data_IF_898434526330
#
_entry.id   IF_898434526330
#
_cell.length_a   1.000
_cell.length_b   1.000
_cell.length_c   1.000
_cell.angle_alpha   90.00
_cell.angle_beta   90.00
_cell.angle_gamma   90.00
#
_symmetry.space_group_name_H-M   'P 1'
#
loop_
_entity.id
_entity.type
_entity.pdbx_description
1 polymer ?
#
# COMPACT_ATOMS: atom_id res chain seq x y z
N UNK A 1 2.46 -49.13 26.07
CA UNK A 1 3.07 -48.31 25.91
C UNK A 1 2.42 -47.26 25.15
N UNK A 2 1.88 -46.18 25.98
CA UNK A 2 0.84 -45.48 25.08
C UNK A 2 1.93 -44.47 24.67
N UNK A 3 1.21 -43.61 23.76
CA UNK A 3 1.31 -42.21 23.06
C UNK A 3 0.17 -41.31 23.33
N UNK A 4 0.76 -39.77 23.52
CA UNK A 4 -0.12 -39.16 23.64
C UNK A 4 -1.47 -38.49 22.71
N UNK A 5 -2.74 -37.58 23.03
CA UNK A 5 -3.53 -37.69 22.24
C UNK A 5 -2.77 -35.94 21.53
N UNK A 6 -3.45 -35.31 20.85
CA UNK A 6 -3.76 -34.02 20.34
C UNK A 6 -3.76 -33.87 18.73
N UNK A 7 -5.02 -33.17 18.46
CA UNK A 7 -6.00 -32.61 18.64
C UNK A 7 -6.04 -31.50 17.49
N UNK A 8 -7.49 -31.64 16.61
CA UNK A 8 -7.61 -30.92 15.58
C UNK A 8 -7.96 -29.43 16.13
N UNK A 9 -7.36 -28.30 15.95
CA UNK A 9 -7.45 -26.75 16.28
C UNK A 9 -8.27 -26.50 15.20
N UNK A 10 -9.13 -25.90 15.20
CA UNK A 10 -9.83 -24.96 14.99
C UNK A 10 -8.87 -23.90 13.93
N UNK A 11 -8.47 -23.69 12.54
CA UNK A 11 -7.69 -22.45 12.26
C UNK A 11 -7.39 -22.90 10.71
N UNK A 12 -8.78 -21.91 10.65
CA UNK A 12 -9.27 -21.91 8.71
C UNK A 12 -9.69 -20.95 8.28
N UNK A 13 -9.58 -19.71 8.87
CA UNK A 13 -10.54 -18.33 8.46
C UNK A 13 -10.12 -17.40 9.06
N UNK A 14 -8.51 -17.39 8.67
CA UNK A 14 -7.95 -15.82 9.17
C UNK A 14 -7.44 -15.56 8.36
N UNK A 15 -6.93 -16.54 6.90
CA UNK A 15 -5.79 -16.25 6.71
C UNK A 15 -5.79 -14.76 5.19
N UNK A 16 -6.60 -14.43 4.90
CA UNK A 16 -7.26 -13.31 4.27
C UNK A 16 -7.06 -11.87 4.92
N UNK A 17 -6.94 -11.70 6.55
CA UNK A 17 -6.70 -10.78 7.49
C UNK A 17 -5.22 -10.59 8.06
N UNK A 18 -4.56 -11.40 8.07
CA UNK A 18 -3.01 -12.08 8.22
C UNK A 18 -2.04 -11.14 7.42
N UNK A 19 -2.65 -10.69 6.34
CA UNK A 19 -1.88 -9.98 5.24
C UNK A 19 -2.20 -8.48 5.49
N UNK A 20 -3.47 -7.84 6.08
CA UNK A 20 -2.97 -6.54 6.32
C UNK A 20 -2.71 -6.06 7.83
N UNK A 21 -2.55 -6.97 8.69
CA UNK A 21 -1.83 -6.49 10.05
C UNK A 21 -0.41 -6.34 9.65
N UNK A 22 0.56 -6.96 8.93
CA UNK A 22 1.94 -6.71 8.72
C UNK A 22 2.12 -5.71 7.76
N UNK A 23 1.40 -5.77 6.76
CA UNK A 23 1.79 -4.33 5.98
C UNK A 23 1.50 -2.99 7.15
N UNK A 24 0.70 -2.80 7.69
CA UNK A 24 0.52 -1.92 8.61
C UNK A 24 1.29 -2.37 9.98
N UNK A 25 2.00 -3.23 10.16
CA UNK A 25 2.95 -3.24 11.24
C UNK A 25 4.74 -3.28 10.89
N UNK A 26 4.68 -2.95 9.51
CA UNK A 26 6.27 -2.61 8.50
C UNK A 26 5.49 -1.48 8.16
N UNK A 27 4.60 -0.66 8.12
CA UNK A 27 4.28 1.05 8.21
C UNK A 27 4.88 1.35 9.73
N UNK A 28 5.01 0.87 10.50
CA UNK A 28 6.02 1.14 11.81
C UNK A 28 7.24 2.01 11.75
N UNK A 29 6.28 3.15 11.63
CA UNK A 29 7.53 4.25 11.45
C UNK A 29 8.71 4.01 10.23
N UNK A 30 8.81 4.69 9.39
CA UNK A 30 9.84 5.66 8.09
C UNK A 30 10.08 5.99 9.28
N UNK A 31 11.68 6.42 9.75
CA UNK A 31 12.28 7.31 9.79
C UNK A 31 12.40 8.31 9.68
N UNK A 32 12.28 9.81 9.97
CA UNK A 32 12.16 11.08 9.56
C UNK A 32 13.31 11.71 8.30
N UNK A 33 14.53 10.57 8.80
CA UNK A 33 15.78 10.70 7.72
C UNK A 33 15.54 10.44 6.62
N UNK A 34 15.22 9.01 6.46
CA UNK A 34 15.07 8.37 5.46
C UNK A 34 13.74 9.19 4.14
N UNK A 35 12.88 9.67 4.86
CA UNK A 35 11.72 10.27 4.23
C UNK A 35 12.38 11.60 4.14
N UNK A 36 12.55 12.34 4.48
CA UNK A 36 13.81 13.61 4.43
C UNK A 36 15.00 13.36 2.98
N UNK A 37 15.92 12.47 2.75
CA UNK A 37 16.57 11.75 1.71
C UNK A 37 15.59 11.40 0.62
N UNK A 38 14.08 11.31 1.05
CA UNK A 38 13.30 10.65 -0.57
C UNK A 38 12.47 12.02 -0.86
N UNK A 39 12.46 12.98 -0.40
CA UNK A 39 11.59 14.54 -0.50
C UNK A 39 11.87 14.77 -1.96
N UNK A 40 12.96 15.04 -2.58
CA UNK A 40 13.01 15.61 -3.67
C UNK A 40 12.05 14.77 -4.48
N UNK A 41 12.56 13.42 -4.53
CA UNK A 41 12.19 12.42 -5.61
C UNK A 41 10.92 12.55 -5.34
N UNK A 42 9.85 12.13 -4.04
CA UNK A 42 8.79 12.38 -4.04
C UNK A 42 8.18 13.68 -4.63
N UNK A 43 8.86 14.83 -4.64
CA UNK A 43 8.38 16.01 -5.11
C UNK A 43 8.26 16.44 -6.38
N UNK A 44 8.82 15.50 -7.10
CA UNK A 44 9.42 15.51 -8.55
C UNK A 44 8.52 14.42 -9.32
N UNK A 45 8.22 13.69 -8.68
CA UNK A 45 7.00 12.21 -8.99
C UNK A 45 8.16 11.12 -9.34
N UNK A 46 9.10 11.09 -9.46
CA UNK A 46 9.91 9.94 -9.98
C UNK A 46 9.98 8.58 -8.48
N UNK A 47 9.38 8.74 -7.67
CA UNK A 47 9.33 7.82 -6.39
C UNK A 47 8.33 6.48 -7.24
N UNK A 48 8.40 5.08 -6.37
CA UNK A 48 7.74 4.02 -6.85
C UNK A 48 6.25 3.79 -5.86
N UNK A 49 5.57 3.83 -6.46
CA UNK A 49 4.06 3.73 -5.99
C UNK A 49 3.82 3.89 -4.93
N UNK A 50 4.59 2.08 -4.26
CA UNK A 50 4.26 1.77 -2.55
C UNK A 50 5.54 2.39 -1.47
N UNK A 51 6.26 3.40 -2.29
CA UNK A 51 7.21 4.46 -1.41
C UNK A 51 6.74 5.55 -1.13
N UNK A 52 5.79 5.78 -2.64
CA UNK A 52 5.06 7.33 -1.85
C UNK A 52 3.53 6.91 -1.53
N UNK A 53 3.77 5.78 -1.35
CA UNK A 53 2.47 5.61 -0.06
C UNK A 53 2.63 5.81 0.96
N UNK A 54 4.06 5.44 1.44
CA UNK A 54 4.59 5.04 2.46
C UNK A 54 5.05 6.52 3.21
N UNK A 55 5.33 7.42 2.53
CA UNK A 55 6.27 9.03 2.54
C UNK A 55 5.02 9.42 2.93
N UNK A 56 3.62 9.44 1.95
CA UNK A 56 2.46 10.35 2.14
C UNK A 56 1.78 9.81 3.78
N UNK A 57 1.95 8.91 3.87
CA UNK A 57 1.40 8.41 5.47
C UNK A 57 2.16 8.92 6.38
N UNK A 58 3.61 9.15 6.31
CA UNK A 58 4.39 9.55 7.26
C UNK A 58 3.99 11.27 7.09
N UNK A 59 4.10 11.79 6.33
CA UNK A 59 3.74 13.18 6.20
C UNK A 59 2.13 13.74 6.88
N UNK A 60 1.08 12.68 6.94
CA UNK A 60 0.30 13.15 7.45
C UNK A 60 0.48 12.99 8.93
N UNK A 61 1.75 12.71 9.69
CA UNK A 61 1.89 12.59 10.97
C UNK A 61 2.66 13.44 11.42
N UNK A 62 3.83 13.60 10.77
CA UNK A 62 5.06 14.36 11.25
C UNK A 62 5.33 15.68 10.44
N UNK A 63 4.44 17.18 11.15
CA UNK A 63 4.65 18.27 10.70
C UNK A 63 6.20 18.49 10.28
N UNK A 64 7.40 18.15 10.97
CA UNK A 64 8.51 19.22 10.27
C UNK A 64 8.63 18.14 8.66
N UNK A 65 8.54 17.11 8.65
CA UNK A 65 8.61 16.06 7.14
C UNK A 65 8.00 17.01 6.51
N UNK A 66 6.39 17.69 6.53
CA UNK A 66 5.31 17.93 5.95
C UNK A 66 5.99 19.66 5.35
N UNK A 67 6.28 20.46 6.41
CA UNK A 67 7.34 21.53 6.18
C UNK A 67 8.88 21.21 5.14
N UNK A 68 9.68 20.15 5.41
CA UNK A 68 10.32 19.94 4.38
C UNK A 68 10.09 19.83 3.05
N UNK A 69 9.36 19.06 2.66
CA UNK A 69 8.28 18.81 1.61
C UNK A 69 8.02 20.13 0.73
N UNK A 70 7.21 21.06 1.40
CA UNK A 70 7.11 22.37 1.41
C UNK A 70 8.28 23.40 0.36
N UNK A 71 9.13 23.33 1.46
CA UNK A 71 10.61 23.83 0.72
C UNK A 71 11.00 23.34 -0.21
N UNK A 72 11.19 21.67 -0.24
CA UNK A 72 11.13 21.31 -1.95
C UNK A 72 10.43 21.40 -3.00
N UNK A 73 9.17 21.88 -2.62
CA UNK A 73 8.41 22.23 -3.56
C UNK A 73 8.48 23.63 -4.16
N UNK A 74 8.91 24.68 -3.12
CA UNK A 74 8.77 25.64 -3.85
C UNK A 74 10.25 26.36 -4.37
N UNK A 75 11.43 25.36 -3.80
CA UNK A 75 12.68 25.65 -4.70
C UNK A 75 12.43 24.82 -5.83
N UNK A 76 11.88 23.59 -6.12
CA UNK A 76 11.79 22.85 -7.45
C UNK A 76 10.64 24.28 -8.54
N UNK A 77 9.41 24.96 -7.98
CA UNK A 77 8.94 25.59 -8.49
C UNK A 77 9.48 26.77 -8.87
N UNK A 78 10.60 27.27 -8.16
CA UNK A 78 11.23 28.62 -8.58
C UNK A 78 12.65 28.43 -10.12
N UNK A 79 13.02 26.79 -9.37
CA UNK A 79 13.73 26.40 -10.79
C UNK A 79 13.33 26.24 -11.71
N UNK A 80 11.52 26.05 -12.17
CA UNK A 80 10.96 25.48 -13.36
C UNK A 80 10.47 27.16 -13.91
N UNK A 81 10.35 28.11 -12.81
CA UNK A 81 9.98 29.46 -13.04
C UNK A 81 11.32 29.62 -14.34
N UNK A 82 12.75 29.61 -13.64
CA UNK A 82 13.89 29.60 -14.55
C UNK A 82 14.11 29.26 -15.62
N UNK A 83 13.66 28.81 -15.75
CA UNK A 83 13.34 27.44 -16.68
C UNK A 83 12.33 28.18 -18.28
N UNK A 84 11.48 28.49 -17.55
CA UNK A 84 10.17 29.63 -18.81
C UNK A 84 10.69 30.31 -19.25
N UNK A 85 11.45 31.37 -19.09
CA UNK A 85 11.96 32.24 -19.77
C UNK A 85 12.84 32.30 -21.12
N UNK A 86 13.32 31.04 -20.98
CA UNK A 86 13.99 30.42 -21.57
C UNK A 86 13.54 29.93 -22.84
N UNK A 87 13.45 30.35 -24.13
CA UNK A 87 12.88 29.82 -25.25
C UNK A 87 13.80 28.64 -25.68
N UNK A 88 13.35 27.88 -25.44
CA UNK A 88 14.22 26.16 -25.63
C UNK A 88 14.37 26.36 -27.44
N UNK A 89 15.67 26.35 -27.88
CA UNK A 89 15.64 26.30 -29.80
C UNK A 89 15.28 24.94 -29.99
N UNK A 90 13.97 25.32 -30.94
CA UNK A 90 13.29 24.28 -31.47
C UNK A 90 13.93 23.08 -31.79
N UNK A 91 15.41 23.54 -32.43
CA UNK A 91 16.20 22.64 -33.24
C UNK A 91 16.52 21.91 -31.83
N UNK A 92 17.48 22.05 -30.50
CA UNK A 92 17.85 21.03 -29.70
C UNK A 92 16.83 20.20 -29.05
N UNK A 93 15.31 20.54 -29.50
CA UNK A 93 14.65 19.65 -28.97
C UNK A 93 13.73 18.52 -30.15
N UNK A 94 14.09 18.76 -31.64
CA UNK A 94 14.07 18.02 -32.56
C UNK A 94 15.85 17.15 -32.38
N UNK A 95 16.66 17.65 -32.05
CA UNK A 95 17.94 16.79 -31.43
C UNK A 95 17.91 15.81 -30.53
N UNK A 96 17.71 16.53 -29.73
CA UNK A 96 17.31 15.28 -28.16
C UNK A 96 16.37 14.10 -28.40
N UNK A 97 15.04 14.95 -28.95
CA UNK A 97 13.82 13.58 -29.61
C UNK A 97 14.62 12.74 -30.69
N UNK A 98 15.21 13.01 -31.47
CA UNK A 98 15.96 12.29 -32.30
C UNK A 98 17.00 11.26 -31.81
N UNK A 99 17.71 11.99 -30.96
CA UNK A 99 18.65 11.13 -30.23
C UNK A 99 18.09 10.06 -29.52
N UNK A 100 16.73 10.21 -28.56
CA UNK A 100 16.29 9.51 -28.12
C UNK A 100 15.11 7.92 -28.69
N UNK A 101 14.95 8.56 -29.93
CA UNK A 101 14.11 7.49 -30.82
C UNK A 101 15.48 6.76 -31.40
N UNK A 102 16.37 6.94 -31.95
CA UNK A 102 17.23 6.73 -32.21
C UNK A 102 18.21 5.81 -31.43
N UNK A 103 17.91 5.91 -29.70
CA UNK A 103 18.53 4.67 -29.00
C UNK A 103 17.19 3.74 -28.88
N UNK A 104 16.38 4.29 -28.71
CA UNK A 104 15.26 3.30 -28.77
C UNK A 104 15.11 2.48 -29.89
N UNK A 105 15.41 2.89 -31.16
CA UNK A 105 15.59 1.77 -32.11
C UNK A 105 17.04 0.76 -32.36
N UNK A 106 18.07 1.88 -31.39
CA UNK A 106 19.40 1.07 -31.41
C UNK A 106 19.54 -0.15 -30.14
N UNK A 107 18.88 0.40 -29.36
CA UNK A 107 18.45 -0.69 -28.11
C UNK A 107 18.04 -2.27 -28.75
N UNK A 108 18.78 -3.16 -28.76
CA UNK A 108 18.40 -4.01 -29.61
C UNK A 108 16.96 -4.32 -28.29
N UNK A 109 15.85 -4.63 -29.18
CA UNK A 109 14.63 -5.02 -27.72
C UNK A 109 14.95 -6.36 -27.07
N UNK A 110 15.51 -5.55 -25.89
CA UNK A 110 15.50 -6.60 -25.03
C UNK A 110 14.17 -6.99 -24.78
N UNK A 111 13.44 -7.85 -25.90
CA UNK A 111 12.81 -8.83 -25.70
C UNK A 111 12.73 -9.66 -24.53
N UNK A 112 12.18 -8.44 -23.68
CA UNK A 112 12.10 -9.64 -22.19
C UNK A 112 12.41 -11.43 -22.94
N UNK A 113 13.43 -11.65 -22.70
CA UNK A 113 14.50 -12.68 -23.55
C UNK A 113 13.79 -14.29 -22.36
N UNK A 114 12.14 -14.30 -23.28
CA UNK A 114 11.01 -14.93 -22.86
C UNK A 114 12.12 -15.84 -21.98
N UNK A 115 11.39 -15.63 -20.71
CA UNK A 115 12.17 -16.19 -19.89
C UNK A 115 11.55 -17.80 -19.88
N UNK A 116 12.48 -18.01 -20.22
CA UNK A 116 12.18 -19.40 -20.35
C UNK A 116 12.51 -20.67 -19.63
N UNK A 117 11.34 -20.60 -18.99
CA UNK A 117 12.07 -21.29 -17.83
C UNK A 117 12.56 -22.35 -18.10
N UNK A 118 13.60 -22.52 -16.84
CA UNK A 118 14.76 -24.08 -17.25
C UNK A 118 13.72 -24.96 -17.06
N UNK A 119 12.35 -25.35 -16.62
CA UNK A 119 11.93 -26.51 -16.08
C UNK A 119 11.15 -26.92 -17.74
N UNK A 120 11.66 -27.84 -17.59
CA UNK A 120 11.30 -28.84 -19.01
C UNK A 120 9.51 -28.92 -18.52
N UNK A 121 8.94 -28.89 -19.20
CA UNK A 121 7.86 -29.23 -19.15
C UNK A 121 7.41 -30.76 -18.69
N UNK A 122 8.29 -31.60 -18.57
CA UNK A 122 8.00 -32.73 -18.28
C UNK A 122 8.41 -32.72 -16.59
N UNK A 123 9.27 -32.03 -15.97
CA UNK A 123 8.91 -32.08 -14.68
C UNK A 123 7.74 -30.86 -14.07
N UNK A 124 7.24 -30.52 -15.04
CA UNK A 124 5.91 -29.94 -14.54
C UNK A 124 4.73 -30.86 -14.80
N UNK A 125 4.56 -31.62 -15.33
CA UNK A 125 3.44 -32.95 -14.96
C UNK A 125 3.54 -33.25 -14.06
N UNK A 126 4.95 -34.15 -13.48
CA UNK A 126 5.46 -34.93 -12.60
C UNK A 126 4.71 -34.23 -11.13
N UNK A 127 4.85 -32.95 -11.01
CA UNK A 127 4.94 -32.37 -10.05
C UNK A 127 3.43 -31.81 -9.81
N UNK A 128 2.77 -31.53 -10.60
CA UNK A 128 1.03 -31.29 -11.24
C UNK A 128 0.65 -33.00 -10.73
N UNK A 129 1.39 -34.16 -10.88
CA UNK A 129 0.57 -35.71 -10.64
C UNK A 129 0.60 -35.70 -9.19
N UNK A 130 1.87 -35.35 -8.85
CA UNK A 130 2.01 -35.48 -7.38
C UNK A 130 1.38 -34.58 -6.65
N UNK A 131 1.19 -33.05 -6.77
CA UNK A 131 -0.18 -32.37 -6.33
C UNK A 131 -1.61 -33.15 -6.11
N UNK A 132 -1.70 -33.54 -7.30
CA UNK A 132 -2.86 -34.02 -7.40
C UNK A 132 -3.72 -35.57 -6.77
N UNK A 133 -2.60 -36.14 -6.37
CA UNK A 133 -2.20 -37.08 -5.87
C UNK A 133 -2.37 -36.97 -4.49
N UNK A 134 -2.10 -35.69 -4.09
CA UNK A 134 -2.18 -35.74 -2.44
C UNK A 134 -3.33 -35.26 -2.05
N UNK A 135 -4.06 -33.91 -2.99
CA UNK A 135 -5.38 -33.65 -2.75
C UNK A 135 -6.53 -34.77 -2.67
N UNK A 136 -6.56 -36.25 -3.75
CA UNK A 136 -6.87 -37.19 -3.88
C UNK A 136 -7.04 -38.33 -2.66
N UNK A 137 -5.59 -38.26 -1.87
CA UNK A 137 -5.03 -38.95 -0.73
C UNK A 137 -6.32 -38.15 0.56
N UNK A 138 -6.35 -37.13 0.51
CA UNK A 138 -6.74 -35.79 1.78
C UNK A 138 -8.48 -36.02 1.25
N UNK A 139 -8.60 -36.18 0.27
CA UNK A 139 -10.41 -36.11 0.11
C UNK A 139 -11.04 -37.42 0.46
N UNK A 140 -10.07 -38.91 0.33
CA UNK A 140 -10.09 -40.09 0.83
C UNK A 140 -10.21 -39.79 1.89
N UNK A 141 -9.47 -39.57 2.87
CA UNK A 141 -9.39 -39.38 4.33
C UNK A 141 -10.47 -38.88 5.11
N UNK A 142 -10.66 -37.78 4.18
CA UNK A 142 -12.02 -36.85 4.84
C UNK A 142 -13.43 -37.51 4.57
N UNK A 143 -13.39 -38.37 2.94
CA UNK A 143 -15.02 -39.07 3.26
C UNK A 143 -14.71 -40.27 3.45
N UNK A 144 -14.00 -41.28 4.20
CA UNK A 144 -14.03 -42.51 4.60
C UNK A 144 -13.20 -42.15 6.50
N UNK A 145 -13.16 -40.43 7.03
CA UNK A 145 -13.65 -41.00 8.37
C UNK A 145 -14.86 -40.58 8.80
N UNK A 146 -15.60 -42.08 9.66
CA UNK A 146 -16.81 -41.33 10.10
C UNK A 146 -16.83 -40.03 10.77
N UNK A 147 -18.05 -39.25 10.50
CA UNK A 147 -18.15 -37.83 11.41
C UNK A 147 -18.53 -38.09 12.62
N UNK A 148 -18.80 -38.86 13.53
CA UNK A 148 -18.71 -38.96 14.63
C UNK A 148 -17.85 -39.10 15.68
N UNK A 149 -16.55 -38.22 16.19
CA UNK A 149 -15.49 -38.25 16.47
C UNK A 149 -15.57 -36.84 16.84
N UNK A 150 -16.16 -36.25 16.10
CA UNK A 150 -15.76 -34.78 16.62
C UNK A 150 -16.75 -33.84 17.84
N UNK A 151 -17.89 -34.11 18.26
CA UNK A 151 -18.90 -33.91 19.47
C UNK A 151 -18.82 -33.63 20.50
N UNK A 152 -17.82 -34.18 21.47
CA UNK A 152 -17.97 -34.07 22.51
C UNK A 152 -17.58 -32.58 22.83
N UNK A 153 -18.99 -31.64 23.37
CA UNK A 153 -18.84 -30.22 23.85
C UNK A 153 -18.02 -30.43 24.99
N UNK A 154 -16.48 -30.08 25.43
CA UNK A 154 -15.86 -29.63 26.50
C UNK A 154 -16.83 -28.44 27.30
N UNK A 155 -17.65 -28.70 27.76
CA UNK A 155 -18.35 -27.32 28.78
C UNK A 155 -17.54 -27.85 30.14
N UNK A 156 -16.68 -26.21 29.33
CA UNK A 156 -15.21 -25.77 30.27
C UNK A 156 -16.51 -24.73 31.32
N UNK A 157 -16.66 -25.21 32.45
CA UNK A 157 -17.00 -24.70 33.66
C UNK A 157 -16.37 -23.08 33.66
N UNK A 158 -16.83 -22.07 33.31
CA UNK A 158 -16.09 -20.93 33.18
C UNK A 158 -16.19 -20.66 34.82
N UNK A 159 -14.64 -21.11 35.66
CA UNK A 159 -14.15 -20.43 36.67
C UNK A 159 -15.19 -18.92 36.91
N UNK A 160 -15.94 -18.39 37.81
CA UNK A 160 -16.01 -16.97 37.71
C UNK A 160 -14.62 -16.47 38.32
N UNK A 161 -14.05 -15.01 37.64
CA UNK A 161 -13.20 -14.90 38.66
C UNK A 161 -13.67 -13.90 40.02
N UNK A 162 -13.64 -14.51 41.22
CA UNK A 162 -14.09 -13.95 42.60
C UNK A 162 -13.51 -12.26 42.51
N UNK A 163 -14.89 -11.33 42.58
CA UNK A 163 -15.20 -10.25 42.50
C UNK A 163 -13.84 -9.79 43.77
N UNK A 164 -12.70 -9.50 42.91
CA UNK A 164 -11.87 -8.52 44.34
C UNK A 164 -12.24 -6.84 44.35
N UNK A 165 -12.73 -6.74 45.02
CA UNK A 165 -13.74 -5.38 45.49
C UNK A 165 -12.04 -4.51 46.41
N UNK A 166 -11.33 -4.44 45.81
CA UNK A 166 -10.25 -3.61 46.31
C UNK A 166 -9.94 -2.71 45.45
N UNK A 167 -10.49 -1.62 44.94
CA UNK A 167 -9.97 -0.43 44.38
C UNK A 167 -11.22 0.52 45.36
N UNK A 168 -10.79 0.94 46.59
CA UNK A 168 -11.90 2.05 46.66
C UNK A 168 -10.93 3.70 46.20
N UNK A 169 -12.29 3.94 45.13
CA UNK A 169 -12.08 5.00 44.64
C UNK A 169 -12.15 6.25 45.57
N UNK A 170 -11.17 6.80 45.74
CA UNK A 170 -10.69 8.26 45.89
C UNK A 170 -11.33 9.24 44.91
N UNK A 171 -12.50 10.26 44.82
CA UNK A 171 -12.55 11.40 44.16
C UNK A 171 -12.02 12.08 43.89
N UNK A 172 -11.39 11.92 42.39
CA UNK A 172 -10.29 12.76 41.91
C UNK A 172 -11.10 14.13 41.13
N UNK A 173 -11.51 14.84 42.19
CA UNK A 173 -12.19 16.22 41.98
C UNK A 173 -10.55 17.05 41.44
N UNK A 174 -10.96 17.65 40.04
CA UNK A 174 -9.90 18.20 39.58
C UNK A 174 -9.81 18.07 38.10
N UNK A 175 -9.95 17.02 37.23
CA UNK A 175 -9.61 16.73 35.86
C UNK A 175 -10.75 17.79 35.16
N UNK A 176 -10.10 19.26 34.59
CA UNK A 176 -10.90 19.82 34.08
C UNK A 176 -11.22 19.11 32.44
N UNK A 177 -12.33 19.32 32.15
CA UNK A 177 -12.86 18.19 30.82
C UNK A 177 -12.00 19.22 29.81
N UNK A 178 -11.05 18.10 29.07
CA UNK A 178 -10.40 18.31 28.02
C UNK A 178 -11.57 18.28 26.92
N UNK A 179 -11.66 19.16 26.02
CA UNK A 179 -12.56 19.04 24.57
C UNK A 179 -12.46 17.61 24.17
N UNK A 180 -14.06 17.30 24.33
CA UNK A 180 -14.02 16.20 23.94
C UNK A 180 -14.16 15.95 22.00
N UNK A 181 -12.61 15.48 21.88
CA UNK A 181 -12.35 15.24 20.59
C UNK A 181 -13.26 13.99 19.77
N UNK A 182 -14.57 14.64 19.39
CA UNK A 182 -15.41 14.47 18.74
C UNK A 182 -14.64 12.80 17.49
N UNK A 183 -15.16 11.97 17.29
CA UNK A 183 -14.34 10.85 16.34
C UNK A 183 -14.38 12.02 14.99
N UNK A 184 -12.82 12.36 14.20
CA UNK A 184 -13.08 13.14 13.13
C UNK A 184 -12.60 12.31 12.16
N UNK A 185 -12.38 10.95 12.90
CA UNK A 185 -12.51 9.61 11.59
C UNK A 185 -13.76 9.57 10.22
N UNK A 186 -15.04 9.89 10.84
CA UNK A 186 -15.64 10.15 9.96
C UNK A 186 -15.64 11.23 8.75
N UNK A 187 -14.68 12.20 8.98
CA UNK A 187 -15.02 13.81 7.98
C UNK A 187 -13.21 13.02 7.25
N UNK A 188 -12.72 12.94 7.80
CA UNK A 188 -10.88 12.56 7.02
C UNK A 188 -11.20 11.09 5.44
N UNK A 189 -12.45 10.75 5.50
CA UNK A 189 -12.81 9.48 4.74
C UNK A 189 -13.50 10.72 3.63
N UNK A 190 -14.46 11.71 4.02
CA UNK A 190 -15.25 12.32 3.45
C UNK A 190 -14.58 13.70 2.44
N UNK A 191 -13.77 14.31 3.34
CA UNK A 191 -12.72 14.85 2.52
C UNK A 191 -11.34 13.59 1.41
N UNK A 192 -11.01 12.57 1.68
CA UNK A 192 -10.66 11.96 0.76
C UNK A 192 -10.91 11.62 -0.04
N UNK A 193 -12.43 11.50 -0.42
CA UNK A 193 -13.43 11.10 -1.22
C UNK A 193 -13.93 12.16 -2.33
N UNK A 194 -13.57 13.57 -1.61
CA UNK A 194 -14.05 14.70 -2.23
C UNK A 194 -13.10 14.60 -3.56
N UNK A 195 -11.96 14.26 -2.46
CA UNK A 195 -10.14 14.86 -3.37
C UNK A 195 -10.62 13.93 -4.56
N UNK A 196 -10.47 12.19 -4.60
CA UNK A 196 -10.33 11.57 -5.24
C UNK A 196 -11.60 12.05 -6.49
N UNK A 197 -12.84 12.40 -6.25
CA UNK A 197 -14.20 12.66 -7.25
C UNK A 197 -13.87 14.13 -7.64
N UNK A 198 -12.72 14.84 -7.10
CA UNK A 198 -12.27 16.24 -8.48
C UNK A 198 -10.72 15.70 -8.73
N UNK A 199 -9.98 14.82 -8.20
CA UNK A 199 -8.77 14.71 -9.96
C UNK A 199 -9.61 13.55 -10.62
N UNK A 200 -10.64 12.76 -10.27
CA UNK A 200 -11.57 11.91 -11.32
C UNK A 200 -12.14 12.70 -12.17
N UNK A 201 -12.59 13.88 -11.96
CA UNK A 201 -13.35 14.85 -13.10
C UNK A 201 -12.31 15.66 -13.88
N UNK A 202 -11.38 16.07 -13.12
CA UNK A 202 -10.28 16.95 -13.71
C UNK A 202 -9.68 16.09 -15.35
N UNK A 203 -9.43 14.88 -14.93
CA UNK A 203 -8.60 13.65 -15.45
C UNK A 203 -9.48 13.53 -17.07
N UNK A 204 -11.02 13.19 -16.56
CA UNK A 204 -12.02 13.25 -17.54
C UNK A 204 -12.09 14.49 -18.27
N UNK A 205 -11.89 15.82 -18.03
CA UNK A 205 -12.26 16.76 -18.85
C UNK A 205 -10.67 17.41 -19.78
N UNK A 206 -9.54 16.80 -19.00
CA UNK A 206 -8.54 16.95 -19.69
C UNK A 206 -7.95 16.19 -20.61
N UNK A 207 -8.66 14.86 -20.41
CA UNK A 207 -8.75 13.35 -21.46
C UNK A 207 -9.56 13.18 -22.04
N UNK A 208 -10.67 13.48 -22.16
CA UNK A 208 -11.37 13.40 -23.10
C UNK A 208 -11.06 14.27 -24.71
N UNK A 209 -11.84 13.57 -25.36
CA UNK A 209 -11.73 13.75 -27.18
C UNK A 209 -12.17 15.00 -27.06
N UNK A 210 -11.62 16.02 -27.66
CA UNK A 210 -12.12 17.27 -27.78
C UNK A 210 -11.55 18.16 -26.65
N UNK A 211 -11.19 17.89 -25.90
CA UNK A 211 -11.11 18.88 -24.31
C UNK A 211 -10.24 20.38 -24.99
N UNK A 212 -10.95 21.76 -24.62
CA UNK A 212 -10.42 22.75 -25.27
C UNK A 212 -8.73 22.76 -25.11
N UNK A 213 -8.00 22.71 -25.98
CA UNK A 213 -6.15 22.79 -25.88
C UNK A 213 -6.40 24.74 -25.26
N UNK A 214 -5.74 24.10 -23.77
CA UNK A 214 -5.73 25.11 -22.36
C UNK A 214 -4.82 26.57 -23.33
N UNK A 215 -5.73 27.44 -23.90
CA UNK A 215 -4.60 28.43 -24.24
C UNK A 215 -4.13 29.06 -23.19
N UNK A 216 -2.97 29.09 -23.19
CA UNK A 216 -1.43 29.66 -22.34
C UNK A 216 -1.76 31.16 -22.65
N UNK A 217 -2.40 32.04 -21.04
CA UNK A 217 -2.90 32.92 -21.88
C UNK A 217 -1.34 33.72 -21.77
N UNK A 218 -0.66 34.28 -22.87
CA UNK A 218 0.87 34.90 -22.93
C UNK A 218 0.17 36.63 -22.61
N UNK A 219 -0.30 36.97 -21.56
CA UNK A 219 0.23 38.31 -21.38
C UNK A 219 1.53 38.98 -21.47
N UNK A 220 1.72 40.10 -22.18
CA UNK A 220 2.95 41.04 -22.08
C UNK A 220 3.02 41.49 -20.25
N UNK A 221 4.27 40.60 -20.21
CA UNK A 221 4.93 41.09 -18.82
C UNK A 221 6.90 41.40 -19.49
#
# INVERSE_FOLDING_TARGET
>A
MQPPAGGCTRRGCSSREYGKRRITERVKSMKCRDVKSALTLYASGDLEFEEAARIYAHLGECLECTKALEHEREMLGALAQLGRDRKTPVKLMEEIKAGVMKRLDQEPQRSLAVYKPPVSWDRAKTVLALAAAVLFAVLLVVVVMPKERFMQPRTTEIEQPEKNDIYAEKPNEGLTTGPTIQPMERDLRSADRRMWERYRKWREEVEAPGAPKVRTVSGPF
#
